data_IF_597969174907
#
_entry.id   IF_597969174907
#
_cell.length_a   1.000
_cell.length_b   1.000
_cell.length_c   1.000
_cell.angle_alpha   90.00
_cell.angle_beta   90.00
_cell.angle_gamma   90.00
#
_symmetry.space_group_name_H-M   'P 1'
#
loop_
_entity.id
_entity.type
_entity.pdbx_description
1 polymer ?
#
# COMPACT_ATOMS: atom_id res chain seq x y z
N UNK A 1 26.87 -1.04 2.35
CA UNK A 1 26.70 0.55 2.19
C UNK A 1 27.02 0.69 4.22
N UNK A 2 27.87 1.75 4.26
CA UNK A 2 28.26 2.14 5.14
C UNK A 2 27.01 4.00 5.39
N UNK A 3 27.04 4.16 6.97
CA UNK A 3 26.60 5.26 7.32
C UNK A 3 26.85 6.66 7.10
N UNK A 4 28.75 6.46 6.57
CA UNK A 4 29.45 7.29 6.11
C UNK A 4 29.50 7.60 4.60
N UNK A 5 28.82 6.35 4.05
CA UNK A 5 28.62 6.05 2.17
C UNK A 5 27.46 6.75 2.04
N UNK A 6 26.51 6.95 3.07
CA UNK A 6 24.77 7.25 3.01
C UNK A 6 24.78 8.83 3.33
N UNK A 7 25.85 9.40 4.19
CA UNK A 7 26.11 10.68 4.24
C UNK A 7 26.47 11.06 3.37
N UNK A 8 27.52 10.58 2.73
CA UNK A 8 28.32 11.18 1.69
C UNK A 8 27.12 11.14 0.20
N UNK A 9 26.54 10.45 0.32
CA UNK A 9 25.79 10.66 -0.93
C UNK A 9 24.61 11.26 -0.49
N UNK A 10 24.01 12.10 0.43
CA UNK A 10 23.48 12.96 0.77
C UNK A 10 23.80 14.34 0.32
N UNK A 11 25.23 14.53 0.78
CA UNK A 11 26.30 15.80 0.95
C UNK A 11 26.21 16.36 -0.57
N UNK A 12 26.79 14.87 -1.06
CA UNK A 12 26.71 15.20 -2.56
C UNK A 12 25.56 15.96 -3.57
N UNK A 13 24.48 15.38 -2.93
CA UNK A 13 22.82 15.60 -3.53
C UNK A 13 22.70 17.20 -3.11
N UNK A 14 23.17 17.65 -1.81
CA UNK A 14 22.80 18.51 -1.23
C UNK A 14 24.08 20.06 -2.11
N UNK A 15 25.39 19.65 -2.11
CA UNK A 15 26.03 20.18 -2.91
C UNK A 15 25.83 20.54 -4.44
N UNK A 16 25.61 19.69 -5.17
CA UNK A 16 25.54 19.96 -6.60
C UNK A 16 23.75 19.89 -6.59
N UNK A 17 22.59 20.27 -5.89
CA UNK A 17 21.49 20.42 -6.46
C UNK A 17 21.08 21.59 -6.84
N UNK A 18 22.32 23.02 -6.24
CA UNK A 18 21.81 24.47 -6.34
C UNK A 18 22.67 24.49 -7.45
N UNK A 19 23.66 23.87 -8.24
CA UNK A 19 24.35 24.21 -9.22
C UNK A 19 23.92 23.32 -10.91
N UNK A 20 23.26 22.74 -10.58
CA UNK A 20 22.63 21.45 -11.23
C UNK A 20 21.31 22.29 -11.82
N UNK A 21 20.95 22.95 -13.40
CA UNK A 21 19.48 23.56 -13.84
C UNK A 21 18.78 22.81 -14.20
N UNK A 22 19.25 21.41 -14.33
CA UNK A 22 18.47 19.99 -15.60
C UNK A 22 17.70 19.25 -14.62
N UNK A 23 16.28 19.11 -14.87
CA UNK A 23 15.64 18.63 -13.72
C UNK A 23 16.04 16.85 -13.74
N UNK A 24 16.65 16.55 -15.14
CA UNK A 24 16.50 15.37 -15.04
C UNK A 24 18.01 14.55 -14.43
N UNK A 25 18.69 15.50 -14.25
CA UNK A 25 20.27 15.59 -13.64
C UNK A 25 19.73 15.69 -12.13
N UNK A 26 18.63 16.55 -11.74
CA UNK A 26 18.35 16.45 -10.34
C UNK A 26 17.76 15.06 -9.99
N UNK A 27 16.96 14.78 -10.74
CA UNK A 27 15.75 13.28 -10.56
C UNK A 27 16.86 12.34 -9.69
N UNK A 28 18.34 12.42 -10.67
CA UNK A 28 19.05 11.09 -10.75
C UNK A 28 20.20 11.30 -9.46
N UNK A 29 20.70 12.70 -8.88
CA UNK A 29 21.20 12.50 -8.22
C UNK A 29 20.24 12.26 -6.70
N UNK A 30 18.96 12.96 -6.61
CA UNK A 30 18.24 12.38 -5.79
C UNK A 30 18.11 10.48 -5.59
N UNK A 31 17.80 10.17 -6.84
CA UNK A 31 17.76 8.79 -7.23
C UNK A 31 18.90 8.06 -6.70
N UNK A 32 20.31 8.50 -6.15
CA UNK A 32 21.20 8.03 -6.12
C UNK A 32 21.45 7.97 -4.20
N UNK A 33 20.58 8.96 -3.67
CA UNK A 33 20.89 9.13 -1.97
C UNK A 33 19.75 8.65 -1.48
N UNK A 34 18.13 8.34 -2.36
CA UNK A 34 17.53 7.50 -2.25
C UNK A 34 17.74 6.26 -2.50
N UNK A 35 18.42 5.71 -3.15
CA UNK A 35 18.49 4.16 -3.20
C UNK A 35 20.50 3.88 -1.88
N UNK A 36 20.86 4.75 -1.97
CA UNK A 36 21.87 4.68 -0.46
C UNK A 36 21.07 4.70 0.96
N UNK A 37 19.89 5.46 0.88
CA UNK A 37 19.33 5.24 1.71
C UNK A 37 18.68 3.79 2.30
N UNK A 38 17.90 3.42 1.02
CA UNK A 38 17.20 1.70 0.74
C UNK A 38 18.13 1.00 1.32
N UNK A 39 19.10 0.83 0.57
CA UNK A 39 20.67 -0.30 0.85
C UNK A 39 21.22 0.01 2.24
N UNK A 40 21.23 1.08 2.78
CA UNK A 40 21.40 1.10 4.65
C UNK A 40 20.42 0.86 5.24
N UNK A 41 19.24 1.68 5.20
CA UNK A 41 18.08 1.62 6.44
C UNK A 41 17.25 0.21 5.64
N UNK A 42 16.48 0.50 4.81
CA UNK A 42 15.39 -0.53 4.34
C UNK A 42 15.57 -2.39 5.22
N UNK A 43 17.18 -2.41 3.69
CA UNK A 43 17.68 -3.69 3.69
C UNK A 43 18.37 -4.69 4.58
N UNK A 44 18.64 -3.62 5.51
CA UNK A 44 19.15 -4.20 6.90
C UNK A 44 17.95 -4.84 7.61
N UNK A 45 16.89 -4.26 7.72
CA UNK A 45 15.59 -3.97 8.64
C UNK A 45 14.91 -5.14 8.11
N UNK A 46 14.88 -5.18 6.91
CA UNK A 46 14.22 -5.92 6.10
C UNK A 46 14.66 -7.11 6.63
N UNK A 47 15.96 -7.67 6.25
CA UNK A 47 16.84 -9.09 6.63
C UNK A 47 16.84 -9.19 7.99
N UNK A 48 16.67 -8.15 9.02
CA UNK A 48 16.23 -8.83 10.37
C UNK A 48 15.14 -9.13 10.46
N UNK A 49 13.71 -9.11 10.17
CA UNK A 49 12.28 -9.41 10.39
C UNK A 49 11.85 -10.00 9.35
N UNK A 50 12.37 -10.52 8.49
CA UNK A 50 11.66 -11.48 7.47
C UNK A 50 12.83 -12.37 6.69
N UNK A 51 12.49 -13.63 6.18
CA UNK A 51 12.91 -14.33 5.48
C UNK A 51 12.76 -14.32 4.06
N UNK A 52 13.71 -14.92 3.20
CA UNK A 52 13.45 -15.58 1.79
C UNK A 52 13.00 -14.37 1.26
N UNK A 53 13.86 -12.93 1.70
CA UNK A 53 13.71 -11.64 0.70
C UNK A 53 14.07 -11.36 -0.47
N UNK A 54 13.43 -11.00 -1.26
CA UNK A 54 13.64 -10.47 -2.73
C UNK A 54 13.01 -9.16 -2.55
N UNK A 55 13.76 -7.92 -2.47
CA UNK A 55 13.65 -6.52 -2.31
C UNK A 55 13.62 -5.60 -3.68
N UNK A 56 13.38 -4.83 -3.94
CA UNK A 56 13.26 -3.83 -5.85
C UNK A 56 12.70 -2.80 -5.05
N UNK A 57 13.85 -1.61 -5.20
CA UNK A 57 13.04 -0.44 -5.06
C UNK A 57 12.45 -0.12 -6.24
N UNK A 58 12.68 -0.29 -7.14
CA UNK A 58 12.52 0.33 -8.36
C UNK A 58 11.05 -0.67 -9.53
N UNK A 59 10.99 -2.01 -8.93
CA UNK A 59 9.04 -3.03 -9.00
C UNK A 59 8.32 -2.30 -8.10
N UNK A 60 7.18 -2.28 -9.10
CA UNK A 60 5.95 -2.58 -7.64
C UNK A 60 5.21 -3.82 -8.53
N UNK A 61 3.82 -3.65 -7.71
CA UNK A 61 2.73 -4.58 -8.31
C UNK A 61 2.84 -4.29 -9.60
N UNK A 62 2.91 -4.83 -10.92
CA UNK A 62 2.15 -4.70 -11.52
C UNK A 62 0.60 -4.34 -11.98
N UNK A 63 -0.08 -3.90 -12.47
CA UNK A 63 -1.04 -2.96 -13.02
C UNK A 63 -2.63 -4.05 -13.50
N UNK A 64 -1.64 -5.13 -14.20
CA UNK A 64 -2.80 -6.16 -14.49
C UNK A 64 -3.05 -7.61 -13.23
N UNK A 65 -2.10 -7.30 -12.41
CA UNK A 65 -2.07 -8.19 -11.60
C UNK A 65 -3.07 -7.46 -10.24
N UNK A 66 -3.13 -5.74 -9.96
CA UNK A 66 -3.59 -5.10 -9.57
C UNK A 66 -5.21 -5.27 -9.41
N UNK A 67 -5.72 -5.43 -11.05
CA UNK A 67 -7.02 -4.90 -11.66
C UNK A 67 -7.72 -6.48 -11.54
N UNK A 68 -6.55 -7.76 -11.58
CA UNK A 68 -6.93 -9.03 -11.62
C UNK A 68 -8.05 -9.00 -10.31
N UNK A 69 -7.72 -8.43 -9.35
CA UNK A 69 -8.26 -8.62 -7.84
C UNK A 69 -9.58 -7.94 -8.19
N UNK A 70 -9.92 -6.35 -8.59
CA UNK A 70 -10.95 -6.11 -8.54
C UNK A 70 -11.25 -4.93 -7.76
N UNK A 71 -9.87 -5.08 -6.49
CA UNK A 71 -10.42 -4.19 -5.03
C UNK A 71 -10.03 -2.90 -5.23
N UNK A 72 -9.43 -2.43 -6.48
CA UNK A 72 -9.06 -1.05 -6.96
C UNK A 72 -8.64 -0.82 -7.98
N UNK A 73 -9.36 0.08 -8.63
CA UNK A 73 -9.51 1.00 -10.10
C UNK A 73 -7.95 1.15 -10.53
N UNK A 74 -7.18 0.38 -11.57
CA UNK A 74 -5.80 1.29 -11.83
C UNK A 74 -6.19 2.75 -12.04
N UNK A 75 -7.13 3.50 -12.24
CA UNK A 75 -6.94 4.50 -13.46
C UNK A 75 -6.34 4.95 -14.38
N UNK A 76 -5.97 6.42 -14.72
CA UNK A 76 -5.74 6.57 -15.68
C UNK A 76 -3.92 6.39 -15.94
N UNK A 77 -3.34 6.37 -14.55
CA UNK A 77 -2.35 6.74 -14.33
C UNK A 77 -1.59 5.90 -13.10
N UNK A 78 -0.96 4.51 -13.32
CA UNK A 78 -0.51 4.11 -12.11
C UNK A 78 1.00 3.88 -11.61
N UNK A 79 1.45 3.51 -10.72
CA UNK A 79 2.91 3.71 -10.49
C UNK A 79 2.86 2.90 -8.77
N UNK A 80 3.75 2.00 -9.15
CA UNK A 80 4.35 0.98 -8.18
C UNK A 80 5.45 1.25 -8.10
N UNK A 81 6.29 0.92 -6.53
CA UNK A 81 7.43 0.47 -5.97
C UNK A 81 7.83 -0.04 -5.16
N UNK A 82 8.74 -0.18 -4.74
CA UNK A 82 9.41 -1.08 -3.52
C UNK A 82 8.55 -2.35 -3.28
N UNK A 83 8.98 -3.05 -4.10
CA UNK A 83 8.43 -4.57 -4.37
C UNK A 83 9.25 -5.37 -3.16
N UNK A 84 8.28 -5.80 -2.27
CA UNK A 84 8.87 -6.71 -1.18
C UNK A 84 8.39 -8.08 -1.60
N UNK A 85 8.73 -9.37 -1.78
CA UNK A 85 8.64 -10.51 -1.72
C UNK A 85 9.56 -11.02 -0.43
N UNK A 86 8.65 -12.02 0.37
CA UNK A 86 9.15 -12.36 1.66
C UNK A 86 8.24 -13.24 2.42
N UNK A 87 8.87 -13.95 3.73
CA UNK A 87 8.03 -14.42 4.38
C UNK A 87 8.10 -14.43 6.11
N UNK A 88 7.21 -14.09 7.13
CA UNK A 88 7.38 -13.81 8.03
C UNK A 88 6.70 -14.94 8.66
N UNK A 89 7.39 -15.48 9.58
CA UNK A 89 6.93 -16.65 10.43
C UNK A 89 6.41 -17.86 9.11
N UNK A 90 5.19 -18.33 8.88
CA UNK A 90 5.17 -19.41 8.03
C UNK A 90 4.11 -18.88 7.22
N UNK A 91 3.91 -17.65 6.79
CA UNK A 91 3.04 -16.86 5.93
C UNK A 91 4.20 -16.04 4.44
N UNK A 92 3.61 -16.76 3.13
CA UNK A 92 4.39 -15.77 2.18
C UNK A 92 3.50 -14.47 2.22
N UNK A 93 4.42 -13.36 1.03
CA UNK A 93 3.18 -12.08 1.33
C UNK A 93 4.50 -11.65 0.15
N UNK A 94 3.52 -10.28 -0.39
CA UNK A 94 3.85 -9.51 -1.89
C UNK A 94 3.56 -8.10 -0.77
N UNK A 95 4.18 -7.19 -0.91
CA UNK A 95 3.79 -5.54 -0.54
C UNK A 95 4.52 -5.15 -2.02
N UNK A 96 3.71 -3.57 -2.43
CA UNK A 96 4.42 -2.80 -2.78
C UNK A 96 3.75 -1.33 -2.68
N UNK A 97 4.62 -0.27 -2.54
CA UNK A 97 3.78 0.72 -2.79
C UNK A 97 3.26 1.57 -3.85
N UNK A 98 2.14 1.89 -4.23
CA UNK A 98 0.69 1.78 -4.97
C UNK A 98 0.40 3.59 -5.09
N UNK A 99 0.51 4.30 -5.77
CA UNK A 99 -0.34 5.32 -6.41
C UNK A 99 -1.22 5.60 -7.87
N UNK A 100 -2.03 5.77 -7.60
CA UNK A 100 -3.15 5.80 -8.93
C UNK A 100 -4.09 7.26 -9.07
N UNK A 101 -3.25 7.63 -9.80
CA UNK A 101 -4.19 9.23 -10.46
C UNK A 101 -5.72 8.88 -11.65
N UNK A 102 -6.31 9.73 -11.46
CA UNK A 102 -7.69 9.38 -12.15
C UNK A 102 -7.68 11.06 -12.69
N UNK A 103 -7.20 11.07 -14.18
CA UNK A 103 -7.50 12.61 -15.04
C UNK A 103 -9.47 12.92 -14.59
N UNK A 104 -9.77 13.77 -13.77
CA UNK A 104 -11.20 14.49 -13.77
C UNK A 104 -11.70 15.43 -15.86
N UNK A 105 -12.07 14.57 -15.99
CA UNK A 105 -12.80 15.44 -17.18
C UNK A 105 -13.50 16.72 -16.88
N UNK A 106 -12.68 18.22 -17.35
CA UNK A 106 -12.97 19.32 -16.90
C UNK A 106 -14.66 19.24 -17.54
N UNK A 107 -15.66 19.37 -16.98
CA UNK A 107 -16.68 19.75 -17.78
C UNK A 107 -16.81 21.07 -17.96
N UNK A 108 -16.60 20.90 -19.68
CA UNK A 108 -16.93 21.92 -20.38
C UNK A 108 -17.98 22.87 -19.86
N UNK A 109 -17.85 24.18 -19.42
CA UNK A 109 -18.64 25.32 -19.73
C UNK A 109 -18.27 25.70 -20.73
N UNK A 110 -19.60 26.34 -21.60
CA UNK A 110 -20.14 26.83 -22.60
C UNK A 110 -18.81 28.09 -23.25
N UNK A 111 -18.32 28.69 -22.03
CA UNK A 111 -17.97 29.81 -22.29
C UNK A 111 -16.25 29.50 -22.85
N UNK A 112 -16.30 29.44 -23.61
CA UNK A 112 -14.59 28.98 -24.03
C UNK A 112 -13.60 30.06 -23.71
N UNK A 113 -13.06 29.70 -22.68
CA UNK A 113 -11.55 29.76 -22.44
C UNK A 113 -10.61 29.18 -22.66
N UNK A 114 -9.58 29.09 -23.61
CA UNK A 114 -8.85 28.56 -24.33
C UNK A 114 -7.47 28.30 -23.02
N UNK A 115 -7.43 29.08 -22.01
CA UNK A 115 -6.11 29.16 -20.94
C UNK A 115 -6.60 28.25 -20.02
N UNK A 116 -7.83 27.54 -19.45
CA UNK A 116 -8.39 26.94 -18.38
C UNK A 116 -8.70 25.40 -18.84
N UNK A 117 -8.17 24.48 -19.91
CA UNK A 117 -7.45 23.33 -19.24
C UNK A 117 -6.62 23.08 -18.72
N UNK A 118 -6.95 23.30 -17.34
CA UNK A 118 -6.98 22.50 -16.08
C UNK A 118 -7.43 21.26 -16.13
N UNK A 119 -6.38 19.88 -16.52
CA UNK A 119 -6.96 18.70 -16.59
C UNK A 119 -6.33 18.69 -14.90
N UNK A 120 -7.59 18.49 -13.63
CA UNK A 120 -7.53 18.51 -12.57
C UNK A 120 -7.52 16.53 -12.49
N UNK A 121 -6.32 16.77 -12.26
CA UNK A 121 -5.57 15.01 -11.45
C UNK A 121 -5.88 14.79 -10.19
N UNK A 122 -6.46 14.08 -10.08
CA UNK A 122 -6.81 13.58 -8.46
C UNK A 122 -6.28 12.33 -7.97
N UNK A 123 -5.28 12.37 -7.29
CA UNK A 123 -4.80 11.17 -6.63
C UNK A 123 -6.05 10.47 -6.08
N UNK A 124 -6.18 8.89 -6.56
CA UNK A 124 -7.38 8.30 -5.94
C UNK A 124 -7.11 7.05 -5.01
N UNK A 125 -6.10 6.78 -4.81
CA UNK A 125 -5.72 6.03 -4.37
C UNK A 125 -3.61 6.24 -4.12
N UNK A 126 -3.13 5.97 -2.87
CA UNK A 126 -1.68 6.59 -2.21
C UNK A 126 -1.88 5.17 -1.50
N UNK A 127 -0.49 4.27 -1.01
CA UNK A 127 -0.33 3.81 -0.25
C UNK A 127 0.24 2.66 -0.40
N UNK A 128 -0.33 1.18 0.31
CA UNK A 128 0.02 0.14 0.07
C UNK A 128 -0.71 -0.98 -0.73
N UNK A 129 -0.01 -1.72 -1.07
CA UNK A 129 -1.03 -3.18 -1.60
C UNK A 129 -0.19 -4.26 -1.10
N UNK A 130 -0.86 -5.20 -0.43
CA UNK A 130 -0.37 -6.21 0.21
C UNK A 130 -1.18 -7.74 -0.34
N UNK A 131 -0.44 -8.84 -0.35
CA UNK A 131 -0.99 -9.92 -1.13
C UNK A 131 -0.59 -10.99 -0.21
N UNK A 132 -1.18 -12.08 0.56
CA UNK A 132 -0.68 -13.02 1.61
C UNK A 132 -1.26 -14.22 0.76
N UNK A 133 -0.31 -15.30 0.90
CA UNK A 133 -0.88 -16.73 1.07
C UNK A 133 -1.13 -17.01 2.31
N UNK A 134 -2.09 -17.97 2.51
CA UNK A 134 -2.28 -19.18 3.32
C UNK A 134 -2.42 -20.33 3.12
N UNK A 135 -1.83 -21.48 4.19
CA UNK A 135 -2.34 -22.73 4.20
C UNK A 135 -3.50 -23.47 3.46
N UNK A 136 -4.32 -22.51 4.15
CA UNK A 136 -5.87 -22.97 4.19
C UNK A 136 -6.43 -22.43 2.67
N UNK A 137 -7.65 -23.16 1.96
CA UNK A 137 -8.22 -22.21 1.13
C UNK A 137 -9.73 -22.14 1.48
N UNK A 138 -10.28 -21.00 1.25
CA UNK A 138 -11.35 -20.56 1.19
C UNK A 138 -11.78 -21.05 0.05
N UNK A 139 -12.96 -21.52 0.09
CA UNK A 139 -14.24 -21.49 -0.92
C UNK A 139 -15.20 -20.46 -1.42
N UNK A 140 -14.93 -19.76 -2.45
CA UNK A 140 -15.45 -18.74 -2.81
C UNK A 140 -15.13 -17.23 -2.55
N UNK A 141 -15.86 -16.01 -2.79
CA UNK A 141 -14.90 -15.03 -2.28
C UNK A 141 -15.64 -14.25 -0.95
N UNK A 142 -14.81 -12.99 -0.48
CA UNK A 142 -15.27 -12.30 0.37
C UNK A 142 -14.62 -11.23 0.66
N UNK A 143 -15.54 -10.04 0.02
CA UNK A 143 -14.80 -8.52 0.37
C UNK A 143 -15.47 -7.98 1.41
N UNK A 144 -14.39 -7.33 2.63
CA UNK A 144 -14.38 -6.44 3.52
C UNK A 144 -14.20 -5.10 2.85
N UNK A 145 -14.88 -4.08 2.72
CA UNK A 145 -14.73 -2.66 2.18
C UNK A 145 -15.21 -1.67 3.35
N UNK A 146 -14.27 -0.79 3.17
CA UNK A 146 -14.36 0.27 4.38
C UNK A 146 -15.99 1.33 4.03
N UNK A 147 -16.57 1.70 5.15
CA UNK A 147 -17.54 2.71 4.80
C UNK A 147 -17.42 3.90 4.85
N UNK A 148 -17.61 4.59 4.08
CA UNK A 148 -17.79 6.49 3.60
C UNK A 148 -16.43 6.64 2.80
N UNK A 149 -15.49 5.60 2.78
CA UNK A 149 -14.08 5.85 1.78
C UNK A 149 -14.46 5.52 0.28
N UNK A 150 -15.85 5.93 -0.51
CA UNK A 150 -16.07 5.17 -1.38
C UNK A 150 -15.53 5.25 -3.15
N UNK A 151 -14.45 6.16 -2.96
CA UNK A 151 -14.17 6.76 -4.53
C UNK A 151 -12.76 5.22 -4.67
N UNK A 152 -12.30 4.93 -3.63
CA UNK A 152 -10.77 3.86 -4.26
C UNK A 152 -11.39 2.51 -3.66
N UNK A 153 -12.77 2.35 -2.85
CA UNK A 153 -12.16 0.62 -3.10
C UNK A 153 -13.80 0.24 -3.92
N UNK A 154 -14.23 1.16 -4.88
CA UNK A 154 -15.44 0.90 -5.59
C UNK A 154 -15.58 0.35 -6.79
N UNK A 155 -14.51 -0.38 -7.13
CA UNK A 155 -14.47 -0.96 -8.16
C UNK A 155 -15.55 -2.17 -8.12
N UNK A 156 -16.85 -2.28 -8.77
CA UNK A 156 -18.06 -2.96 -9.05
C UNK A 156 -17.95 -4.23 -9.60
N UNK A 157 -16.25 -5.06 -9.90
CA UNK A 157 -15.95 -6.29 -10.38
C UNK A 157 -15.77 -6.97 -8.84
N UNK A 158 -14.96 -6.39 -7.67
CA UNK A 158 -14.98 -7.16 -6.45
C UNK A 158 -16.29 -7.17 -5.90
N UNK A 159 -17.46 -6.50 -6.07
CA UNK A 159 -19.07 -6.91 -5.55
C UNK A 159 -19.63 -7.92 -7.03
N UNK A 160 -18.85 -7.92 -7.89
CA UNK A 160 -19.83 -9.18 -9.35
C UNK A 160 -20.45 -10.54 -8.61
N UNK A 161 -21.61 -10.99 -8.49
CA UNK A 161 -22.01 -12.05 -7.83
C UNK A 161 -21.73 -12.34 -6.51
N UNK A 162 -21.52 -10.92 -5.97
CA UNK A 162 -21.34 -11.03 -4.07
C UNK A 162 -22.58 -10.49 -3.57
N UNK A 163 -23.05 -10.94 -2.37
CA UNK A 163 -24.24 -10.78 -1.34
C UNK A 163 -23.75 -9.95 -0.49
N UNK A 164 -24.50 -9.16 0.04
CA UNK A 164 -24.34 -7.95 1.28
C UNK A 164 -24.65 -8.84 2.38
N UNK A 165 -23.45 -9.36 3.48
CA UNK A 165 -23.95 -9.97 4.52
C UNK A 165 -23.19 -8.83 5.78
N UNK A 166 -24.13 -8.79 7.10
CA UNK A 166 -23.79 -8.52 8.37
C UNK A 166 -23.06 -9.74 9.07
N UNK A 167 -22.45 -9.25 10.07
CA UNK A 167 -21.60 -9.89 11.57
C UNK A 167 -22.81 -9.65 12.63
N UNK A 168 -22.84 -10.15 13.75
CA UNK A 168 -22.86 -9.98 15.15
C UNK A 168 -22.34 -8.61 15.52
N UNK A 169 -21.62 -8.17 14.99
CA UNK A 169 -20.47 -6.86 15.64
C UNK A 169 -21.64 -5.50 15.05
N UNK A 170 -22.09 -4.95 15.86
CA UNK A 170 -22.46 -3.72 15.26
C UNK A 170 -21.58 -3.06 14.72
N UNK A 171 -20.58 -2.72 15.59
CA UNK A 171 -19.49 -1.83 15.42
C UNK A 171 -18.63 -2.67 13.82
N UNK A 172 -18.15 -3.60 13.41
CA UNK A 172 -17.81 -3.86 13.13
C UNK A 172 -18.48 -3.49 11.07
N UNK A 173 -19.84 -3.66 11.21
CA UNK A 173 -20.85 -3.49 10.26
C UNK A 173 -20.84 -1.76 10.04
N UNK A 174 -20.03 -0.90 11.16
CA UNK A 174 -20.22 0.46 10.54
C UNK A 174 -19.61 0.95 10.17
N UNK A 175 -18.02 0.20 10.18
CA UNK A 175 -16.91 0.34 9.53
C UNK A 175 -16.81 -0.26 8.43
N UNK A 176 -17.41 -1.04 7.98
CA UNK A 176 -16.75 -2.05 7.09
C UNK A 176 -18.08 -2.55 6.42
N UNK A 177 -18.58 -2.34 5.21
CA UNK A 177 -19.46 -3.14 4.38
C UNK A 177 -18.94 -4.38 3.36
N UNK A 178 -19.35 -5.90 3.68
CA UNK A 178 -19.40 -7.54 3.68
C UNK A 178 -19.74 -7.66 2.90
N UNK A 179 -19.14 -7.98 1.56
CA UNK A 179 -19.99 -9.00 0.71
C UNK A 179 -19.25 -10.27 0.50
N UNK A 180 -20.17 -11.15 0.18
CA UNK A 180 -19.51 -12.50 0.38
C UNK A 180 -20.20 -13.45 -1.13
N UNK A 181 -19.65 -14.20 -1.85
CA UNK A 181 -20.59 -15.43 -2.48
C UNK A 181 -21.30 -16.18 -1.48
N UNK A 182 -20.70 -16.74 -0.74
CA UNK A 182 -21.15 -17.72 0.10
C UNK A 182 -21.22 -17.24 1.62
N UNK A 183 -22.40 -17.12 2.21
CA UNK A 183 -22.18 -16.45 3.72
C UNK A 183 -21.76 -17.40 4.91
N UNK A 184 -21.49 -18.78 4.23
CA UNK A 184 -21.03 -19.38 5.30
C UNK A 184 -19.95 -19.55 5.59
N UNK A 185 -19.22 -19.35 4.39
CA UNK A 185 -17.84 -18.78 4.01
C UNK A 185 -17.06 -17.80 4.27
N UNK A 186 -18.24 -17.04 4.32
CA UNK A 186 -17.67 -15.41 5.39
C UNK A 186 -17.55 -15.88 6.80
N UNK A 187 -18.93 -16.60 7.07
CA UNK A 187 -18.74 -17.00 9.19
C UNK A 187 -17.62 -17.69 9.14
N UNK A 188 -16.94 -17.96 8.57
CA UNK A 188 -15.39 -18.71 9.20
C UNK A 188 -14.27 -18.12 8.84
N UNK A 189 -14.70 -16.89 7.89
CA UNK A 189 -13.36 -16.20 7.97
C UNK A 189 -13.72 -15.02 9.11
N UNK A 190 -15.07 -14.50 9.01
CA UNK A 190 -15.48 -13.59 9.91
C UNK A 190 -15.82 -14.07 11.86
N UNK A 191 -14.91 -14.56 12.53
CA UNK A 191 -14.66 -15.46 13.54
C UNK A 191 -14.66 -14.00 14.46
N UNK A 192 -15.10 -14.20 15.71
CA UNK A 192 -15.32 -13.01 16.77
C UNK A 192 -13.32 -12.34 16.61
N UNK A 193 -12.57 -13.25 16.92
CA UNK A 193 -11.18 -13.18 16.68
C UNK A 193 -10.57 -12.39 16.17
N UNK A 194 -11.04 -12.77 14.67
CA UNK A 194 -10.49 -11.95 13.53
C UNK A 194 -11.38 -10.59 13.07
N UNK A 195 -12.59 -10.69 13.84
CA UNK A 195 -13.70 -8.81 14.38
C UNK A 195 -12.54 -8.54 14.56
N UNK A 196 -12.60 -8.39 16.16
CA UNK A 196 -11.38 -7.97 16.70
C UNK A 196 -10.17 -6.98 16.44
N UNK A 197 -9.33 -8.39 15.68
CA UNK A 197 -8.17 -7.80 15.54
C UNK A 197 -8.21 -6.93 13.98
N UNK A 198 -9.18 -7.07 13.16
CA UNK A 198 -9.70 -6.67 11.85
C UNK A 198 -10.05 -4.82 12.40
N UNK A 199 -11.09 -5.04 13.25
CA UNK A 199 -11.36 -3.80 14.17
C UNK A 199 -9.68 -2.77 14.48
N UNK A 200 -8.84 -3.23 15.18
CA UNK A 200 -7.68 -2.99 15.20
C UNK A 200 -7.22 -2.36 14.50
N UNK A 201 -6.56 -3.35 13.52
CA UNK A 201 -5.93 -2.90 12.24
C UNK A 201 -6.73 -1.71 11.09
N UNK A 202 -8.07 -1.90 11.27
CA UNK A 202 -8.81 -0.22 11.07
C UNK A 202 -8.33 0.67 11.24
N UNK A 203 -8.12 0.79 12.95
CA UNK A 203 -8.31 1.87 13.37
C UNK A 203 -6.79 2.63 13.68
N UNK A 204 -5.72 1.89 13.29
CA UNK A 204 -4.36 2.60 13.01
C UNK A 204 -4.40 2.97 11.35
N UNK A 205 -5.04 2.85 10.73
CA UNK A 205 -5.17 3.16 9.34
C UNK A 205 -6.09 3.94 9.22
N UNK A 206 -7.10 4.78 9.83
CA UNK A 206 -8.40 5.95 9.76
C UNK A 206 -9.15 5.01 9.20
N UNK A 207 -9.31 3.39 9.15
CA UNK A 207 -10.71 3.20 8.19
C UNK A 207 -10.23 3.26 6.93
N UNK A 208 -8.72 3.38 6.54
CA UNK A 208 -9.06 3.28 5.10
C UNK A 208 -8.42 2.32 4.43
N UNK A 209 -9.01 1.04 4.69
CA UNK A 209 -8.44 -0.24 4.64
C UNK A 209 -9.21 -1.02 4.02
N UNK A 210 -9.03 -2.12 2.93
CA UNK A 210 -10.18 -2.99 2.58
C UNK A 210 -9.52 -4.30 1.89
N UNK A 211 -9.79 -5.26 3.06
CA UNK A 211 -9.35 -6.81 2.33
C UNK A 211 -10.42 -7.92 1.76
N UNK A 212 -10.03 -8.39 1.03
CA UNK A 212 -10.21 -9.09 0.03
C UNK A 212 -9.66 -10.43 -0.17
N UNK A 213 -10.96 -11.86 0.27
CA UNK A 213 -10.24 -12.98 0.12
C UNK A 213 -10.94 -13.79 -0.98
N UNK A 214 -9.98 -14.70 -1.61
CA UNK A 214 -10.00 -15.50 -2.41
C UNK A 214 -9.36 -16.74 -2.86
N UNK A 215 -9.74 -17.79 -2.79
CA UNK A 215 -8.97 -19.51 -2.50
C UNK A 215 -7.42 -18.90 -1.51
N UNK A 216 -6.72 -19.37 -2.40
CA UNK A 216 -5.58 -19.04 -0.75
C UNK A 216 -4.92 -17.32 -0.17
N UNK A 217 -5.55 -16.87 -1.29
CA UNK A 217 -4.78 -15.57 -0.92
C UNK A 217 -5.56 -14.35 -0.20
N UNK A 218 -5.26 -13.39 0.64
CA UNK A 218 -5.43 -12.19 0.89
C UNK A 218 -5.24 -11.19 0.42
N UNK A 219 -5.62 -10.37 -0.24
CA UNK A 219 -5.39 -8.89 -0.92
C UNK A 219 -5.90 -8.18 0.33
N UNK A 220 -4.76 -6.94 0.17
CA UNK A 220 -5.02 -6.30 1.13
C UNK A 220 -5.12 -4.59 0.45
N UNK A 221 -5.50 -3.75 0.74
CA UNK A 221 -5.00 -1.96 0.06
C UNK A 221 -5.55 -1.39 1.47
N UNK A 222 -4.50 -0.28 1.54
CA UNK A 222 -4.00 0.57 2.66
C UNK A 222 -3.53 2.04 2.00
N UNK A 223 -5.00 2.95 2.19
CA UNK A 223 -4.93 3.96 1.11
C UNK A 223 -4.72 5.34 2.31
N UNK A 224 -3.42 4.94 2.91
CA UNK A 224 -3.47 6.45 4.19
C UNK A 224 -2.35 7.56 3.31
N UNK A 225 -2.19 7.60 2.34
CA UNK A 225 -1.45 8.57 1.49
C UNK A 225 -0.08 8.05 1.49
N UNK A 226 0.89 7.49 2.55
CA UNK A 226 2.07 7.45 2.85
C UNK A 226 2.92 6.85 0.80
N UNK A 227 4.21 6.87 1.17
CA UNK A 227 5.10 6.10 -0.19
C UNK A 227 5.83 6.04 1.46
N UNK A 228 5.92 4.40 1.92
CA UNK A 228 6.98 3.21 2.54
C UNK A 228 8.53 3.76 1.97
N UNK A 229 9.34 3.63 2.97
CA UNK A 229 10.86 3.55 3.11
C UNK A 229 11.35 4.96 2.44
N UNK A 230 10.41 5.77 2.36
CA UNK A 230 11.38 7.38 1.56
C UNK A 230 11.94 7.89 2.81
N UNK A 231 13.22 8.37 2.05
CA UNK A 231 14.33 9.20 2.93
C UNK A 231 13.51 10.31 3.12
N UNK A 232 14.41 10.77 4.40
CA UNK A 232 14.15 12.16 4.86
C UNK A 232 14.85 13.02 3.58
N UNK A 233 14.13 14.07 4.50
CA UNK A 233 14.88 15.72 4.13
C UNK A 233 16.18 15.56 3.29
N UNK A 234 17.00 15.72 2.51
CA UNK A 234 18.28 15.58 2.19
C UNK A 234 18.89 17.24 2.88
N UNK A 235 18.43 18.43 2.79
CA UNK A 235 18.92 19.21 3.43
C UNK A 235 19.03 19.05 4.88
N UNK A 236 18.58 17.99 5.83
CA UNK A 236 18.79 18.03 7.15
C UNK A 236 19.71 16.69 7.33
N UNK A 237 20.51 16.57 8.75
CA UNK A 237 21.39 15.29 8.56
C UNK A 237 20.43 14.56 8.97
N UNK A 238 20.93 13.25 8.91
CA UNK A 238 20.57 11.94 8.98
C UNK A 238 20.27 11.74 10.06
N UNK A 239 19.37 11.33 10.97
CA UNK A 239 19.18 10.69 12.65
C UNK A 239 18.82 9.27 12.40
N UNK A 240 20.04 8.08 12.40
CA UNK A 240 20.02 7.09 12.31
C UNK A 240 18.77 6.56 13.04
N UNK A 241 18.83 6.53 14.37
CA UNK A 241 17.51 6.14 15.09
C UNK A 241 16.40 6.38 15.27
N UNK A 242 15.94 7.65 14.10
CA UNK A 242 15.05 8.18 14.13
C UNK A 242 14.18 7.85 12.50
N UNK A 243 15.57 7.41 11.59
CA UNK A 243 14.97 6.61 10.50
C UNK A 243 14.71 5.31 10.68
N UNK A 244 15.33 4.34 11.73
CA UNK A 244 16.07 2.76 11.95
C UNK A 244 14.15 3.07 12.34
N UNK A 245 13.83 3.69 13.10
CA UNK A 245 12.64 3.74 13.97
C UNK A 245 11.28 4.04 12.39
N UNK A 246 11.56 4.71 11.86
CA UNK A 246 10.91 5.27 10.48
C UNK A 246 10.61 3.97 10.06
N UNK A 247 11.41 3.09 9.17
CA UNK A 247 11.50 1.77 8.61
C UNK A 247 11.01 1.06 9.22
N UNK A 248 10.71 0.72 10.51
CA UNK A 248 10.13 -0.14 11.53
C UNK A 248 8.54 -0.13 11.12
N UNK A 249 8.37 1.20 11.59
CA UNK A 249 7.26 1.72 11.65
C UNK A 249 6.44 1.35 9.87
N UNK A 250 6.76 1.68 9.13
CA UNK A 250 6.38 1.43 7.61
C UNK A 250 6.45 -0.12 7.24
N UNK A 251 7.23 -1.12 8.24
CA UNK A 251 7.21 -2.50 8.04
C UNK A 251 5.84 -2.98 9.21
N UNK A 252 5.44 -2.33 9.82
CA UNK A 252 4.09 -2.76 10.74
C UNK A 252 3.02 -3.28 9.92
N UNK A 253 2.68 -2.64 9.16
CA UNK A 253 1.31 -3.22 8.27
C UNK A 253 1.24 -5.03 7.76
N UNK A 254 2.77 -5.36 7.54
CA UNK A 254 2.89 -6.40 7.40
C UNK A 254 3.00 -7.60 8.62
N UNK A 255 3.47 -7.18 9.78
CA UNK A 255 3.43 -7.99 10.94
C UNK A 255 2.03 -7.82 11.79
N UNK A 256 1.47 -6.86 11.56
CA UNK A 256 -0.02 -6.92 12.20
C UNK A 256 -1.11 -7.49 11.70
N UNK A 257 -1.27 -7.85 9.82
CA UNK A 257 -2.08 -8.24 9.69
C UNK A 257 -1.80 -9.81 9.62
N UNK A 258 -0.44 -10.28 9.52
CA UNK A 258 -0.09 -11.83 9.97
C UNK A 258 -0.29 -11.65 11.68
N UNK A 259 -0.31 -11.42 12.16
CA UNK A 259 -0.93 -11.44 13.63
C UNK A 259 -2.97 -11.76 13.56
N UNK A 260 -3.34 -11.01 12.57
CA UNK A 260 -4.59 -11.47 12.21
C UNK A 260 -4.89 -12.79 11.66
N UNK A 261 -4.07 -13.18 10.79
CA UNK A 261 -3.94 -14.37 9.55
C UNK A 261 -3.39 -15.52 10.43
N UNK A 262 -2.67 -15.63 12.02
CA UNK A 262 -2.14 -16.54 13.08
C UNK A 262 -3.74 -16.94 13.14
N UNK A 263 -4.69 -16.41 13.20
CA UNK A 263 -6.45 -16.68 14.12
C UNK A 263 -6.95 -17.58 12.83
N UNK A 264 -6.55 -17.84 11.11
CA UNK A 264 -7.12 -17.97 10.42
C UNK A 264 -6.69 -19.56 10.08
#
# INVERSE_FOLDING_TARGET
MTFEELEDSRELYNDKITEVKNLRERAELYSQYKKAYKAYFVNYQLQATFTDIKYNHKLGIDAFTLSCTGLIDTGDTYYSNDLINAKYKTVNFTQADVEIIKQSEGKFTEEYDPVAINQRSDTVFKGRFLIFEFSKKIFGRVAILPVGTSSFFTNPVVKAGLKPIETESTHFNRIFKIYAEDGFEAFYILDPAFIESAEHFADRYCYKVALYFIHDKMFIGINDGDDSFEPPDPALPIDENKERAKVIEDMKPITDIISVLDLL
#
